data_IF_864367553550
#
_entry.id   IF_864367553550
#
_cell.length_a   1.000
_cell.length_b   1.000
_cell.length_c   1.000
_cell.angle_alpha   90.00
_cell.angle_beta   90.00
_cell.angle_gamma   90.00
#
_symmetry.space_group_name_H-M   'P 1'
#
loop_
_entity.id
_entity.type
_entity.pdbx_description
1 polymer ?
#
# COMPACT_ATOMS: atom_id res chain seq x y z
N UNK A 1 1.06 18.95 -15.95
CA UNK A 1 1.26 19.65 -15.30
C UNK A 1 0.00 19.92 -15.18
N UNK A 2 -1.23 20.58 -16.13
CA UNK A 2 -2.73 21.07 -15.95
C UNK A 2 -4.18 19.55 -15.45
N UNK A 3 -3.54 18.56 -15.84
CA UNK A 3 -4.10 17.50 -15.27
C UNK A 3 -3.93 16.98 -14.06
N UNK A 4 -3.24 17.42 -13.19
CA UNK A 4 -2.76 16.63 -11.93
C UNK A 4 -4.00 17.62 -10.89
N UNK A 5 -3.51 19.36 -11.45
CA UNK A 5 -4.11 20.02 -11.02
C UNK A 5 -6.06 19.94 -10.84
N UNK A 6 -6.76 19.68 -11.67
CA UNK A 6 -8.02 19.32 -11.87
C UNK A 6 -8.19 18.57 -11.01
N UNK A 7 -7.94 17.24 -10.90
CA UNK A 7 -8.31 16.17 -9.82
C UNK A 7 -7.73 16.42 -8.63
N UNK A 8 -6.92 17.02 -8.40
CA UNK A 8 -6.84 17.62 -6.94
C UNK A 8 -7.62 18.38 -6.21
N UNK A 9 -8.31 19.57 -7.49
CA UNK A 9 -9.53 20.16 -7.27
C UNK A 9 -10.81 19.74 -6.98
N UNK A 10 -10.91 18.47 -7.53
CA UNK A 10 -12.18 17.83 -7.78
C UNK A 10 -12.02 17.30 -6.39
N UNK A 11 -11.13 16.51 -5.76
CA UNK A 11 -11.12 16.08 -4.02
C UNK A 11 -11.03 16.90 -3.25
N UNK A 12 -10.43 18.30 -3.32
CA UNK A 12 -10.87 19.37 -2.46
C UNK A 12 -12.44 19.61 -2.41
N UNK A 13 -13.15 19.60 -3.52
CA UNK A 13 -14.75 19.88 -3.54
C UNK A 13 -15.55 18.55 -2.61
N UNK A 14 -14.79 17.73 -2.37
CA UNK A 14 -15.77 16.22 -1.88
C UNK A 14 -15.79 16.84 -0.34
N UNK A 15 -17.52 16.31 -0.15
CA UNK A 15 -18.33 16.41 1.31
C UNK A 15 -17.84 15.31 2.32
N UNK A 16 -17.78 15.37 3.34
CA UNK A 16 -17.70 14.43 4.54
C UNK A 16 -18.96 12.80 4.37
N UNK A 17 -19.92 13.24 3.17
CA UNK A 17 -21.18 12.42 3.16
C UNK A 17 -20.25 11.42 1.62
N UNK A 18 -19.59 12.26 0.87
CA UNK A 18 -18.71 11.71 -0.12
C UNK A 18 -17.85 11.00 0.14
N UNK A 19 -17.19 11.52 1.49
CA UNK A 19 -16.11 10.69 1.95
C UNK A 19 -16.86 9.48 2.26
N UNK A 20 -17.72 9.32 3.52
CA UNK A 20 -18.20 8.01 3.68
C UNK A 20 -18.68 7.13 2.32
N UNK A 21 -19.09 7.65 1.36
CA UNK A 21 -19.14 6.79 0.13
C UNK A 21 -18.00 5.58 -0.29
N UNK A 22 -17.15 7.27 -0.44
CA UNK A 22 -15.86 6.70 -0.89
C UNK A 22 -15.43 5.47 0.01
N UNK A 23 -15.36 5.25 0.81
CA UNK A 23 -14.39 4.78 2.07
C UNK A 23 -15.40 3.17 2.07
N UNK A 24 -16.35 3.53 1.18
CA UNK A 24 -17.16 1.53 0.88
C UNK A 24 -16.69 0.70 -0.43
N UNK A 25 -15.91 1.78 -1.30
CA UNK A 25 -15.34 1.45 -2.24
C UNK A 25 -14.67 0.18 -2.33
N UNK A 26 -14.29 -1.18 -3.14
CA UNK A 26 -13.99 -2.30 -2.68
C UNK A 26 -13.39 -2.65 -4.06
N UNK A 27 -12.54 -1.62 -4.83
CA UNK A 27 -11.44 -1.69 -6.10
C UNK A 27 -12.43 -2.29 -7.35
N UNK A 28 -11.94 -2.16 -8.43
CA UNK A 28 -12.41 -2.11 -9.37
C UNK A 28 -12.31 -3.76 -10.10
N UNK A 29 -12.17 -4.81 -9.30
CA UNK A 29 -11.99 -6.49 -9.36
C UNK A 29 -10.99 -7.23 -10.42
N UNK A 30 -9.76 -6.15 -10.50
CA UNK A 30 -8.76 -6.58 -10.95
C UNK A 30 -8.27 -5.90 -12.17
N UNK A 31 -9.45 -4.79 -12.53
CA UNK A 31 -9.31 -3.54 -13.74
C UNK A 31 -8.17 -2.68 -13.24
N UNK A 32 -7.02 -3.01 -12.75
CA UNK A 32 -6.31 -1.96 -12.39
C UNK A 32 -5.42 -1.00 -13.32
N UNK A 33 -5.73 0.67 -13.07
CA UNK A 33 -4.72 1.33 -14.07
C UNK A 33 -3.51 1.59 -13.09
N UNK A 34 -2.39 1.77 -13.85
CA UNK A 34 -1.17 1.98 -13.10
C UNK A 34 -1.47 3.80 -12.77
N UNK A 35 -0.65 4.21 -12.42
CA UNK A 35 0.17 5.55 -11.93
C UNK A 35 0.33 6.46 -13.23
N UNK A 36 0.96 5.86 -14.48
CA UNK A 36 1.02 5.90 -16.01
C UNK A 36 0.26 5.20 -17.21
N UNK A 37 -0.81 5.17 -16.77
CA UNK A 37 -1.92 4.76 -17.44
C UNK A 37 -2.06 3.28 -17.74
N UNK A 38 -1.28 2.27 -17.58
CA UNK A 38 -1.52 0.81 -17.78
C UNK A 38 -2.23 -0.02 -17.65
N UNK A 39 -3.03 -0.87 -17.99
CA UNK A 39 -3.82 -1.65 -17.31
C UNK A 39 -3.14 -2.72 -16.73
N UNK A 40 -3.08 -3.11 -15.16
CA UNK A 40 -2.46 -3.72 -14.54
C UNK A 40 -3.57 -5.45 -14.34
N UNK A 41 -3.19 -6.39 -14.25
CA UNK A 41 -3.74 -7.64 -14.44
C UNK A 41 -3.99 -8.20 -12.71
N UNK A 42 -3.70 -7.68 -11.93
CA UNK A 42 -3.36 -8.14 -10.12
C UNK A 42 -4.83 -7.44 -9.79
N UNK A 43 -5.32 -8.90 -8.93
CA UNK A 43 -6.62 -8.84 -8.20
C UNK A 43 -6.46 -8.20 -6.86
N UNK A 44 -7.42 -7.27 -6.95
CA UNK A 44 -7.21 -6.23 -5.33
C UNK A 44 -8.58 -7.09 -5.00
N UNK A 45 -7.76 -7.30 -3.94
CA UNK A 45 -8.35 -7.90 -2.49
C UNK A 45 -8.33 -7.00 -1.03
N UNK A 46 -9.34 -6.56 -0.56
CA UNK A 46 -9.59 -5.32 0.35
C UNK A 46 -9.57 -6.40 1.20
N UNK A 47 -8.61 -6.04 2.66
CA UNK A 47 -8.22 -6.44 3.69
C UNK A 47 -9.71 -5.70 4.40
N UNK A 48 -10.78 -6.59 5.45
CA UNK A 48 -11.63 -6.58 5.79
C UNK A 48 -11.16 -5.27 7.28
N UNK A 49 -11.95 -4.26 7.71
CA UNK A 49 -11.15 -3.38 8.45
C UNK A 49 -10.87 -4.39 10.49
N UNK A 50 -11.98 -5.24 10.48
CA UNK A 50 -11.45 -6.16 11.79
C UNK A 50 -10.22 -6.96 11.71
N UNK A 51 -9.78 -7.54 10.03
CA UNK A 51 -9.10 -8.43 10.09
C UNK A 51 -7.36 -7.14 10.21
N UNK A 52 -7.46 -6.19 9.80
CA UNK A 52 -6.54 -5.09 9.92
C UNK A 52 -6.55 -4.78 11.28
N UNK A 53 -7.35 -4.56 12.19
CA UNK A 53 -7.20 -3.91 13.64
C UNK A 53 -6.55 -4.90 14.63
N UNK A 54 -7.56 -6.76 14.30
CA UNK A 54 -6.78 -7.93 14.53
C UNK A 54 -5.15 -7.67 14.28
N UNK A 55 -4.42 -7.52 13.21
CA UNK A 55 -3.19 -7.74 12.88
C UNK A 55 -2.52 -6.58 13.54
N UNK A 56 -2.91 -5.09 13.99
CA UNK A 56 -2.47 -4.23 14.67
C UNK A 56 -2.31 -4.76 15.95
N UNK A 57 -3.77 -5.25 16.43
CA UNK A 57 -3.48 -5.57 18.05
C UNK A 57 -2.22 -6.91 18.06
N UNK A 58 -2.11 -7.62 17.01
CA UNK A 58 -0.89 -8.52 17.19
C UNK A 58 0.38 -8.02 17.36
N UNK A 59 0.44 -7.02 16.33
CA UNK A 59 1.42 -6.28 16.11
C UNK A 59 1.99 -5.68 17.71
N UNK A 60 0.91 -5.15 18.32
CA UNK A 60 1.25 -4.52 19.57
C UNK A 60 1.76 -5.16 21.05
N UNK A 61 1.15 -6.90 20.30
CA UNK A 61 1.44 -7.44 21.13
C UNK A 61 3.10 -8.34 21.56
N UNK A 62 3.21 -8.42 20.30
CA UNK A 62 4.87 -8.74 19.47
C UNK A 62 5.66 -7.61 19.86
N UNK A 63 5.27 -6.11 20.72
CA UNK A 63 6.47 -5.38 21.12
C UNK A 63 6.14 -4.33 19.92
N UNK A 64 5.11 -3.57 19.20
CA UNK A 64 4.98 -2.92 18.32
C UNK A 64 5.24 -1.28 19.40
N UNK A 65 5.48 -0.50 19.31
CA UNK A 65 5.45 0.59 20.24
C UNK A 65 5.45 1.93 19.73
N UNK A 66 5.08 2.03 18.03
CA UNK A 66 4.92 2.97 17.26
C UNK A 66 6.50 3.02 16.53
N UNK A 67 6.52 4.26 15.68
CA UNK A 67 7.57 4.49 14.57
C UNK A 67 6.74 4.46 13.18
N UNK A 68 8.00 4.58 12.36
CA UNK A 68 7.76 4.57 10.84
C UNK A 68 7.29 2.58 10.52
N UNK A 69 6.10 2.65 10.12
CA UNK A 69 5.34 1.56 9.14
C UNK A 69 5.05 1.71 7.42
N UNK A 70 5.70 0.88 6.75
CA UNK A 70 5.75 1.16 5.59
C UNK A 70 4.46 -0.04 4.85
N UNK A 71 3.36 0.85 4.00
CA UNK A 71 2.34 -0.32 3.66
C UNK A 71 2.67 -0.41 1.94
N UNK A 72 3.64 -1.22 1.15
CA UNK A 72 3.81 -1.14 0.10
C UNK A 72 2.26 -1.45 -0.92
N UNK A 73 1.37 -1.85 -0.66
CA UNK A 73 -0.06 -2.17 -1.62
C UNK A 73 -1.13 -1.55 -0.68
N UNK A 74 -1.20 -0.74 -0.39
CA UNK A 74 -2.47 0.09 0.66
C UNK A 74 -4.02 -0.43 0.21
N UNK A 75 -3.75 0.28 -1.34
CA UNK A 75 -5.00 0.15 -1.58
C UNK A 75 -5.92 1.48 -0.75
N UNK A 76 -7.13 1.11 -0.97
CA UNK A 76 -7.96 2.29 0.27
C UNK A 76 -7.34 2.32 1.78
N UNK A 77 -5.89 2.07 1.69
CA UNK A 77 -5.57 2.79 3.07
C UNK A 77 -6.01 2.32 4.26
N UNK A 78 -6.83 0.78 4.40
CA UNK A 78 -7.15 0.24 6.09
C UNK A 78 -6.09 0.18 7.12
N UNK A 79 -5.03 -0.01 6.33
CA UNK A 79 -3.95 -0.34 7.45
C UNK A 79 -3.47 1.18 7.93
N UNK A 80 -3.33 1.99 7.55
CA UNK A 80 -3.59 3.79 7.66
C UNK A 80 -4.84 4.10 8.40
N UNK A 81 -5.57 3.47 8.08
CA UNK A 81 -7.32 4.21 9.09
C UNK A 81 -7.00 3.61 10.14
N UNK A 82 -6.67 2.52 10.39
CA UNK A 82 -6.75 1.93 11.35
C UNK A 82 -5.51 1.80 12.48
N UNK A 83 -4.40 2.08 12.04
CA UNK A 83 -2.82 2.13 12.88
C UNK A 83 -3.27 2.99 14.12
N UNK A 84 -2.57 2.49 15.25
CA UNK A 84 -2.47 2.90 16.41
C UNK A 84 -1.98 4.37 16.42
N UNK A 85 -1.84 5.20 17.29
CA UNK A 85 -1.86 7.16 17.18
C UNK A 85 -0.11 7.15 16.65
N UNK A 86 0.34 6.22 17.47
CA UNK A 86 1.76 6.33 17.59
C UNK A 86 3.18 5.69 16.36
N UNK A 87 1.80 5.58 15.45
CA UNK A 87 2.31 4.77 13.99
C UNK A 87 2.52 5.91 13.06
N UNK A 88 3.25 6.07 11.78
CA UNK A 88 3.40 7.21 11.17
C UNK A 88 3.66 5.86 10.03
N UNK A 89 2.47 6.13 9.03
CA UNK A 89 2.53 5.02 7.96
C UNK A 89 2.41 5.79 6.38
N UNK A 90 3.64 5.06 5.83
CA UNK A 90 4.03 5.45 4.51
C UNK A 90 3.50 4.77 3.76
N UNK A 91 2.53 5.02 2.67
CA UNK A 91 1.72 3.73 1.92
C UNK A 91 1.70 4.53 0.50
N UNK A 92 2.21 3.38 0.06
CA UNK A 92 2.17 3.47 -1.29
C UNK A 92 1.38 2.05 -2.55
N UNK A 93 0.69 2.85 -3.24
CA UNK A 93 -0.60 2.73 -4.22
C UNK A 93 -0.62 2.93 -5.28
N UNK A 94 -0.42 1.63 -6.34
CA UNK A 94 -0.33 1.47 -8.00
C UNK A 94 -1.26 1.94 -8.43
N UNK A 95 -2.24 1.67 -8.08
CA UNK A 95 -3.68 2.04 -8.94
C UNK A 95 -4.05 3.49 -8.55
N UNK A 96 -3.99 4.14 -9.36
CA UNK A 96 -4.29 5.84 -9.51
C UNK A 96 -5.85 5.98 -8.83
N UNK A 97 -6.35 5.22 -9.06
CA UNK A 97 -8.00 5.66 -8.44
C UNK A 97 -8.19 5.25 -6.67
N UNK A 98 -8.10 4.17 -6.45
CA UNK A 98 -7.22 3.44 -5.28
C UNK A 98 -6.52 4.46 -4.31
N UNK A 99 -5.57 5.09 -4.94
CA UNK A 99 -4.46 5.63 -4.07
C UNK A 99 -4.89 6.94 -3.88
N UNK A 100 -5.98 7.93 -4.82
CA UNK A 100 -6.23 9.08 -4.42
C UNK A 100 -7.07 8.91 -3.51
N UNK A 101 -8.13 7.91 -3.47
CA UNK A 101 -9.34 7.88 -2.62
C UNK A 101 -8.95 7.71 -1.12
N UNK A 102 -7.69 7.09 -1.39
CA UNK A 102 -7.04 7.02 -0.04
C UNK A 102 -6.61 8.06 0.26
N UNK A 103 -5.50 8.98 -0.12
CA UNK A 103 -5.36 10.13 0.57
C UNK A 103 -6.26 11.04 0.62
N UNK A 104 -7.53 10.61 -0.14
CA UNK A 104 -8.92 11.46 0.49
C UNK A 104 -9.25 11.59 1.83
N UNK A 105 -9.66 9.90 1.66
CA UNK A 105 -10.18 8.87 3.31
C UNK A 105 -9.59 9.43 4.98
N UNK A 106 -8.41 9.33 4.30
CA UNK A 106 -7.32 9.05 5.11
C UNK A 106 -6.47 10.31 5.51
N UNK A 107 -6.96 11.64 5.27
CA UNK A 107 -6.22 12.65 5.78
C UNK A 107 -5.85 13.04 7.10
N UNK A 108 -4.54 12.23 7.26
CA UNK A 108 -3.61 12.19 8.70
C UNK A 108 -2.49 12.85 8.18
N UNK A 109 -1.85 13.69 9.33
CA UNK A 109 -0.66 13.92 9.47
C UNK A 109 0.15 12.55 10.04
N UNK A 110 0.42 11.93 10.30
CA UNK A 110 0.84 10.28 10.61
C UNK A 110 0.81 9.36 9.68
N UNK A 111 -0.06 9.56 8.08
CA UNK A 111 -0.65 9.18 6.97
C UNK A 111 -0.54 9.34 5.65
N UNK A 112 1.29 8.93 5.39
CA UNK A 112 1.62 9.38 4.07
C UNK A 112 1.35 9.15 2.37
N UNK A 113 0.83 9.16 1.55
CA UNK A 113 -0.22 7.98 0.63
C UNK A 113 0.82 8.42 -0.77
N UNK A 114 1.87 7.88 -1.16
CA UNK A 114 2.35 7.76 -2.86
C UNK A 114 1.79 6.41 -3.28
N UNK A 115 1.43 7.68 -4.69
CA UNK A 115 0.87 6.59 -5.51
C UNK A 115 1.79 6.43 -6.78
N UNK A 116 1.88 5.24 -6.66
CA UNK A 116 3.72 5.14 -7.60
C UNK A 116 3.62 3.51 -7.88
N UNK A 117 4.48 2.94 -8.75
CA UNK A 117 4.90 1.35 -8.57
C UNK A 117 6.06 1.65 -7.26
N UNK A 118 5.54 0.43 -6.41
CA UNK A 118 6.34 0.24 -5.09
C UNK A 118 7.92 0.62 -5.48
N UNK A 119 8.51 -0.54 -6.91
CA UNK A 119 9.73 -0.44 -6.97
C UNK A 119 10.85 1.08 -7.08
N UNK A 120 10.09 2.02 -7.92
CA UNK A 120 10.27 3.23 -7.71
C UNK A 120 10.41 3.87 -6.33
N UNK A 121 9.28 3.70 -5.35
CA UNK A 121 9.57 4.14 -4.02
C UNK A 121 10.69 3.61 -3.28
N UNK A 122 10.53 2.18 -3.79
CA UNK A 122 11.78 1.33 -2.51
C UNK A 122 12.79 1.35 -2.54
N UNK A 123 13.46 2.15 -3.71
CA UNK A 123 14.72 2.52 -3.69
C UNK A 123 15.68 4.16 -2.82
N UNK A 124 13.80 4.98 -2.62
CA UNK A 124 13.72 5.72 -1.36
C UNK A 124 12.57 5.38 -0.63
N UNK A 125 12.79 5.68 0.79
CA UNK A 125 13.64 5.50 1.65
C UNK A 125 15.44 4.48 2.01
N UNK A 126 16.53 4.58 2.13
CA UNK A 126 17.32 3.87 2.32
C UNK A 126 16.88 2.14 3.05
N UNK A 127 17.44 1.36 2.96
CA UNK A 127 17.15 0.01 3.57
C UNK A 127 17.46 0.14 5.05
N UNK A 128 16.61 -0.67 5.89
CA UNK A 128 16.77 -0.64 7.44
C UNK A 128 15.68 1.11 7.92
N UNK A 129 14.97 1.76 7.42
CA UNK A 129 14.54 2.51 7.28
C UNK A 129 12.84 2.38 8.45
N UNK A 130 12.34 1.36 8.47
CA UNK A 130 11.05 1.34 9.24
C UNK A 130 11.36 0.55 10.85
N UNK A 131 10.69 1.04 11.29
CA UNK A 131 10.26 -0.05 12.48
C UNK A 131 9.10 -1.03 12.07
N UNK A 132 8.50 -1.15 11.31
CA UNK A 132 7.23 -2.23 11.03
C UNK A 132 6.83 -1.94 9.63
N UNK A 133 6.89 -3.41 8.91
CA UNK A 133 5.79 -3.58 7.84
C UNK A 133 4.39 -4.12 8.08
N UNK A 134 3.44 -3.62 7.20
CA UNK A 134 1.86 -4.30 7.62
C UNK A 134 1.41 -3.80 6.13
N UNK A 135 1.02 -5.15 5.40
CA UNK A 135 0.79 -5.10 4.00
C UNK A 135 -0.45 -6.22 3.28
N UNK A 136 -1.45 -6.02 2.83
CA UNK A 136 -1.72 -7.33 1.76
C UNK A 136 -1.10 -7.29 0.86
N UNK A 137 -0.19 -8.39 0.73
CA UNK A 137 0.35 -8.63 -0.67
C UNK A 137 -0.58 -8.58 -2.11
N UNK A 138 0.10 -7.94 -3.17
CA UNK A 138 -0.63 -8.12 -4.51
C UNK A 138 -0.56 -9.82 -4.77
N UNK A 139 -1.82 -10.35 -5.15
CA UNK A 139 -2.00 -11.64 -5.73
C UNK A 139 -1.78 -11.63 -7.31
N UNK A 140 -1.46 -12.74 -8.04
CA UNK A 140 -1.49 -12.95 -9.33
C UNK A 140 -0.39 -13.80 -10.06
N UNK A 141 -0.94 -14.04 -10.93
CA UNK A 141 -0.09 -14.71 -12.04
C UNK A 141 1.23 -13.91 -12.56
N UNK A 142 2.45 -13.69 -12.29
CA UNK A 142 3.44 -13.22 -12.96
C UNK A 142 3.62 -13.28 -13.88
N UNK A 143 2.89 -14.01 -14.68
CA UNK A 143 3.10 -14.16 -16.53
C UNK A 143 2.65 -13.04 -17.21
N UNK A 144 1.84 -12.03 -16.57
CA UNK A 144 1.05 -10.84 -17.75
C UNK A 144 2.24 -9.69 -17.56
N UNK A 145 3.44 -9.74 -16.90
CA UNK A 145 4.22 -8.56 -17.01
C UNK A 145 5.31 -8.94 -18.20
N UNK A 146 5.24 -9.95 -18.76
CA UNK A 146 6.14 -10.10 -20.03
C UNK A 146 7.28 -9.63 -20.10
N UNK A 147 8.87 -10.48 -19.79
CA UNK A 147 9.74 -9.72 -19.60
C UNK A 147 10.39 -9.01 -18.25
N UNK A 148 11.29 -8.43 -17.93
CA UNK A 148 11.92 -7.90 -16.78
C UNK A 148 10.56 -7.53 -15.79
N UNK A 149 10.33 -8.08 -14.47
CA UNK A 149 9.10 -8.17 -14.16
C UNK A 149 9.17 -7.35 -12.81
N UNK A 150 10.12 -6.93 -12.37
CA UNK A 150 10.43 -5.44 -11.77
C UNK A 150 11.61 -4.78 -12.62
N UNK A 151 11.74 -3.56 -12.08
CA UNK A 151 12.72 -2.33 -12.27
C UNK A 151 13.34 -2.29 -11.10
N UNK A 152 13.75 -3.53 -10.50
CA UNK A 152 14.63 -3.92 -9.30
C UNK A 152 15.39 -4.86 -10.04
N UNK A 153 16.81 -4.64 -9.90
CA UNK A 153 18.12 -5.36 -10.63
C UNK A 153 18.04 -6.76 -10.06
N UNK A 154 18.13 -6.91 -8.61
CA UNK A 154 17.84 -7.55 -7.62
C UNK A 154 16.79 -8.33 -7.29
N UNK A 155 15.83 -8.34 -7.84
CA UNK A 155 14.61 -9.26 -7.62
C UNK A 155 13.93 -9.68 -9.05
N UNK A 156 14.53 -9.36 -10.29
CA UNK A 156 13.64 -9.13 -11.51
C UNK A 156 13.37 -10.67 -11.85
N UNK A 157 13.37 -11.74 -11.23
CA UNK A 157 12.70 -13.16 -11.27
C UNK A 157 11.84 -13.75 -10.16
N UNK A 158 11.74 -13.31 -9.46
CA UNK A 158 11.15 -13.36 -8.10
C UNK A 158 9.39 -13.22 -8.45
N UNK A 159 9.03 -13.59 -7.46
CA UNK A 159 7.56 -13.81 -7.74
C UNK A 159 7.12 -12.64 -7.33
N UNK A 160 5.64 -12.29 -7.33
CA UNK A 160 5.24 -11.01 -7.27
C UNK A 160 5.09 -11.04 -5.56
N UNK A 161 4.53 -11.73 -5.07
CA UNK A 161 4.28 -12.08 -3.26
C UNK A 161 5.46 -11.88 -2.89
N UNK A 162 6.51 -12.82 -3.35
CA UNK A 162 7.98 -12.95 -3.11
C UNK A 162 8.77 -11.48 -3.01
N UNK A 163 8.63 -10.86 -4.62
CA UNK A 163 9.25 -9.28 -4.56
C UNK A 163 8.82 -8.71 -3.38
N UNK A 164 7.47 -8.45 -3.07
CA UNK A 164 7.10 -7.55 -2.03
C UNK A 164 7.69 -7.56 -0.61
N UNK A 165 7.53 -9.72 -0.07
CA UNK A 165 8.32 -10.07 1.22
C UNK A 165 9.47 -9.48 1.08
N UNK A 166 10.44 -10.02 0.31
CA UNK A 166 11.75 -10.05 0.38
C UNK A 166 12.26 -8.61 0.41
N UNK A 167 11.65 -7.60 -0.45
CA UNK A 167 11.98 -6.42 -0.78
C UNK A 167 11.62 -5.36 0.37
N UNK A 168 10.36 -5.38 1.14
CA UNK A 168 10.45 -4.73 2.40
C UNK A 168 10.61 -5.33 3.21
N UNK A 169 11.33 -6.41 3.86
CA UNK A 169 11.91 -7.03 4.79
C UNK A 169 13.55 -6.25 4.36
N UNK A 170 13.98 -5.65 3.58
CA UNK A 170 15.07 -5.24 3.82
C UNK A 170 14.79 -3.79 4.52
N UNK A 171 14.14 -3.24 4.02
CA UNK A 171 13.41 -1.97 4.61
C UNK A 171 13.28 -1.78 6.29
N UNK A 172 13.43 -3.48 6.93
CA UNK A 172 13.23 -3.11 8.22
C UNK A 172 14.23 -3.37 9.08
N UNK A 173 14.01 -2.05 9.89
CA UNK A 173 15.42 -2.08 10.53
C UNK A 173 15.53 -3.21 11.81
N UNK A 174 16.66 -3.18 12.58
CA UNK A 174 16.83 -4.74 13.13
C UNK A 174 16.16 -4.96 14.32
N UNK A 175 15.62 -5.80 14.62
CA UNK A 175 14.08 -6.18 15.14
C UNK A 175 12.61 -5.60 14.73
N UNK A 176 12.92 -4.77 13.83
CA UNK A 176 11.39 -4.95 12.89
C UNK A 176 10.77 -5.42 12.81
N UNK A 177 9.00 -5.39 13.37
CA UNK A 177 7.99 -6.37 12.77
C UNK A 177 7.41 -6.52 11.64
N UNK A 178 7.73 -7.47 10.54
CA UNK A 178 6.71 -7.60 9.56
C UNK A 178 5.55 -8.36 9.86
N UNK A 179 4.13 -8.00 9.21
CA UNK A 179 3.06 -8.57 9.04
C UNK A 179 2.71 -8.79 7.48
N UNK A 180 2.00 -10.11 7.22
CA UNK A 180 1.86 -10.10 5.68
C UNK A 180 0.58 -10.96 5.87
N UNK A 181 -0.53 -10.43 4.61
CA UNK A 181 -1.70 -11.15 4.28
C UNK A 181 -1.32 -11.78 2.85
N UNK A 182 -1.03 -12.82 2.60
CA UNK A 182 -0.94 -14.01 1.82
C UNK A 182 -2.25 -15.03 0.82
N UNK A 183 -1.86 -14.88 -0.23
CA UNK A 183 -2.70 -16.37 -0.88
C UNK A 183 -2.67 -17.74 0.17
N UNK A 184 -3.69 -18.50 0.32
CA UNK A 184 -3.40 -19.91 0.96
C UNK A 184 -2.21 -20.44 -0.61
N UNK A 185 -1.72 -21.52 -0.28
CA UNK A 185 -0.80 -22.36 -0.90
C UNK A 185 -1.81 -23.37 -1.31
#
# INVERSE_FOLDING_TARGET
MKQFDSKERALSSLTDADREVLAKYTGSGGNLVTADGKKGSAYEYYTPKPVAQGMWSLMEELGFSGGKVLDPCAGMGIFGATAPKNAVVDAVELDAVSGNINKFVNQKPTHNVTVSNFEKVAANPPDESYDAVITNVPFGDNSVRGGNQFDDAKYQNESLEAYFILRTLEKLKPNGLAMFITPPR
#
